data_IF_810056213645
#
_entry.id   IF_810056213645
#
_cell.length_a   1.000
_cell.length_b   1.000
_cell.length_c   1.000
_cell.angle_alpha   90.00
_cell.angle_beta   90.00
_cell.angle_gamma   90.00
#
_symmetry.space_group_name_H-M   'P 1'
#
loop_
_entity.id
_entity.type
_entity.pdbx_description
1 polymer ?
#
# COMPACT_ATOMS: atom_id res chain seq x y z
N UNK A 1 -6.76 4.47 -29.30
CA UNK A 1 -6.88 4.76 -28.00
C UNK A 1 -6.82 3.18 -27.52
N UNK A 2 -5.84 2.56 -27.30
CA UNK A 2 -5.83 1.28 -26.84
C UNK A 2 -6.12 1.72 -25.06
N UNK A 3 -7.40 0.96 -24.69
CA UNK A 3 -7.34 0.85 -23.32
C UNK A 3 -6.66 1.28 -22.44
N UNK A 4 -6.63 2.65 -21.37
CA UNK A 4 -5.65 2.25 -20.51
C UNK A 4 -5.68 1.96 -18.86
N UNK A 5 -6.95 1.08 -19.19
CA UNK A 5 -7.43 -0.12 -18.15
C UNK A 5 -6.32 -0.75 -17.54
N UNK A 6 -6.31 -0.82 -16.06
CA UNK A 6 -5.34 -2.07 -15.77
C UNK A 6 -6.36 -3.20 -16.04
N UNK A 7 -5.41 -4.29 -16.50
CA UNK A 7 -5.68 -5.58 -17.20
C UNK A 7 -6.62 -6.18 -15.58
N UNK A 8 -6.96 -7.47 -15.34
CA UNK A 8 -7.57 -8.10 -14.97
C UNK A 8 -7.02 -8.54 -13.73
N UNK A 9 -5.50 -9.14 -14.37
CA UNK A 9 -4.27 -9.72 -13.24
C UNK A 9 -3.85 -8.29 -12.61
N UNK A 10 -3.36 -7.44 -13.62
CA UNK A 10 -2.88 -6.29 -12.61
C UNK A 10 -4.17 -5.83 -11.26
N UNK A 11 -5.23 -5.89 -11.48
CA UNK A 11 -5.70 -5.74 -10.63
C UNK A 11 -6.07 -6.61 -9.52
N UNK A 12 -6.18 -7.81 -9.91
CA UNK A 12 -5.67 -9.15 -8.90
C UNK A 12 -4.78 -9.11 -7.90
N UNK A 13 -3.92 -8.67 -8.51
CA UNK A 13 -2.49 -8.35 -7.98
C UNK A 13 -2.42 -7.48 -7.22
N UNK A 14 -3.27 -6.32 -6.95
CA UNK A 14 -2.78 -4.96 -6.35
C UNK A 14 -3.48 -5.30 -4.96
N UNK A 15 -4.78 -6.43 -4.79
CA UNK A 15 -6.19 -6.53 -4.25
C UNK A 15 -5.17 -7.51 -3.49
N UNK A 16 -4.66 -8.65 -4.15
CA UNK A 16 -3.33 -9.40 -3.64
C UNK A 16 -2.63 -8.55 -1.88
N UNK A 17 -1.97 -8.11 -3.07
CA UNK A 17 -1.22 -7.23 -1.91
C UNK A 17 -1.56 -6.93 -0.75
N UNK A 18 -2.53 -5.65 -0.76
CA UNK A 18 -3.69 -5.21 0.05
C UNK A 18 -4.19 -6.16 1.15
N UNK A 19 -4.85 -7.33 0.28
CA UNK A 19 -5.18 -8.26 1.40
C UNK A 19 -4.27 -8.75 2.21
N UNK A 20 -3.22 -8.95 1.52
CA UNK A 20 -1.70 -9.60 2.73
C UNK A 20 -1.39 -8.51 3.78
N UNK A 21 -1.23 -7.42 2.94
CA UNK A 21 -0.98 -6.02 4.33
C UNK A 21 -2.23 -6.36 5.44
N UNK A 22 -3.14 -6.34 4.81
CA UNK A 22 -4.57 -6.44 5.80
C UNK A 22 -4.43 -7.92 6.76
N UNK A 23 -4.23 -8.88 6.53
CA UNK A 23 -3.70 -9.96 7.00
C UNK A 23 -2.36 -9.88 8.13
N UNK A 24 -1.54 -8.91 7.44
CA UNK A 24 -0.08 -8.67 8.61
C UNK A 24 -0.70 -8.04 9.81
N UNK A 25 -1.42 -6.57 9.70
CA UNK A 25 -2.09 -6.21 10.30
C UNK A 25 -3.25 -6.95 11.58
N UNK A 26 -3.87 -8.21 11.12
CA UNK A 26 -4.75 -8.12 11.76
C UNK A 26 -4.25 -9.45 12.71
N UNK A 27 -2.84 -10.35 12.24
CA UNK A 27 -2.58 -10.96 12.97
C UNK A 27 -1.04 -10.52 13.60
N UNK A 28 -0.59 -9.17 13.58
CA UNK A 28 0.69 -8.68 14.68
C UNK A 28 0.06 -8.82 15.96
N UNK A 29 1.35 -8.98 16.60
CA UNK A 29 1.03 -9.09 18.10
C UNK A 29 0.77 -7.35 18.66
N UNK A 30 1.07 -6.67 17.92
CA UNK A 30 1.18 -5.12 18.21
C UNK A 30 0.56 -4.45 16.67
N UNK A 31 -0.67 -4.05 16.79
CA UNK A 31 -1.02 -3.94 15.52
C UNK A 31 -0.57 -2.05 15.30
N UNK A 32 -0.15 -1.75 16.27
CA UNK A 32 0.36 -0.21 15.71
C UNK A 32 1.63 0.40 15.47
N UNK A 33 2.73 -1.06 15.75
CA UNK A 33 3.86 -1.14 15.05
C UNK A 33 4.14 -1.87 13.75
N UNK A 34 2.35 -2.56 13.42
CA UNK A 34 2.81 -2.90 12.11
C UNK A 34 2.57 -1.80 10.94
N UNK A 35 1.49 -1.02 11.50
CA UNK A 35 0.79 -0.33 11.00
C UNK A 35 2.20 1.21 10.70
N UNK A 36 3.07 1.37 11.71
CA UNK A 36 3.76 2.33 11.66
C UNK A 36 4.66 2.05 10.56
N UNK A 37 5.46 0.46 10.64
CA UNK A 37 6.33 -0.23 9.89
C UNK A 37 5.78 -0.15 8.52
N UNK A 38 4.77 -1.04 7.77
CA UNK A 38 3.75 -0.46 6.53
C UNK A 38 3.69 0.78 6.29
N UNK A 39 3.59 1.49 6.81
CA UNK A 39 3.57 3.34 6.65
C UNK A 39 4.64 3.82 6.29
N UNK A 40 6.15 3.71 7.18
CA UNK A 40 7.05 4.02 6.70
C UNK A 40 7.78 3.49 5.64
N UNK A 41 7.62 2.11 5.15
CA UNK A 41 7.84 1.41 4.05
C UNK A 41 7.31 1.85 2.69
N UNK A 42 6.16 1.97 2.96
CA UNK A 42 5.61 2.39 1.66
C UNK A 42 5.40 3.97 1.73
N UNK A 43 5.86 4.86 2.55
CA UNK A 43 6.44 6.25 2.62
C UNK A 43 7.75 6.43 1.79
N UNK A 44 8.80 5.79 2.11
CA UNK A 44 10.02 5.46 1.47
C UNK A 44 9.70 4.82 0.16
N UNK A 45 8.82 4.16 -0.14
CA UNK A 45 8.85 3.71 -1.96
C UNK A 45 8.22 4.67 -2.60
N UNK A 46 7.54 5.28 -2.10
CA UNK A 46 5.94 6.48 -2.82
C UNK A 46 7.24 7.63 -2.94
N UNK A 47 8.36 7.91 -2.20
CA UNK A 47 9.57 8.81 -2.29
C UNK A 47 10.28 8.29 -3.19
N UNK A 48 10.89 7.39 -3.31
CA UNK A 48 12.05 6.69 -4.51
C UNK A 48 11.18 7.22 -5.84
N UNK A 49 9.82 7.03 -6.14
CA UNK A 49 9.13 7.33 -7.37
C UNK A 49 8.65 8.87 -7.36
N UNK A 50 9.22 9.65 -6.59
CA UNK A 50 9.24 11.22 -6.70
C UNK A 50 7.68 11.72 -6.88
N UNK A 51 6.91 10.67 -5.30
CA UNK A 51 5.61 10.96 -5.26
C UNK A 51 5.44 11.12 -3.79
N UNK A 52 5.53 13.12 -3.52
CA UNK A 52 4.77 13.28 -2.07
C UNK A 52 3.92 13.01 -1.40
N UNK A 53 4.02 12.20 -0.23
CA UNK A 53 3.31 11.73 0.53
C UNK A 53 2.35 12.69 1.66
N UNK A 54 2.68 14.05 2.23
CA UNK A 54 2.94 14.79 2.80
C UNK A 54 1.32 15.01 2.24
N UNK A 55 0.90 14.98 1.63
CA UNK A 55 -0.78 15.35 1.64
C UNK A 55 -1.76 14.07 1.47
N UNK A 56 -0.86 12.83 1.96
CA UNK A 56 -1.93 11.82 1.64
C UNK A 56 -2.39 11.30 3.27
N UNK A 57 -1.96 12.30 4.44
CA UNK A 57 -2.27 12.26 5.54
C UNK A 57 -3.50 12.10 5.81
N UNK A 58 -4.74 11.74 6.21
CA UNK A 58 -6.08 11.54 5.85
C UNK A 58 -6.12 11.77 7.97
N UNK A 59 -6.99 13.01 8.34
CA UNK A 59 -6.74 13.39 10.04
C UNK A 59 -8.37 12.89 10.19
#
# INVERSE_FOLDING_TARGET
>A
MEDMGMTDREQATMLMDKFIDLQRIKNAPDREKEIEYQLRVTKAKLEALNIVTEDLNME
#
